data_IF_459577665988
#
_entry.id   IF_459577665988
#
_cell.length_a   1.000
_cell.length_b   1.000
_cell.length_c   1.000
_cell.angle_alpha   90.00
_cell.angle_beta   90.00
_cell.angle_gamma   90.00
#
_symmetry.space_group_name_H-M   'P 1'
#
loop_
_entity.id
_entity.type
_entity.pdbx_description
1 polymer ?
#
# COMPACT_ATOMS: atom_id res chain seq x y z
N UNK A 1 33.34 45.55 -27.83
CA UNK A 1 33.02 44.38 -27.15
C UNK A 1 32.89 45.45 -25.92
N UNK A 2 31.39 45.62 -25.46
CA UNK A 2 30.55 46.07 -23.99
C UNK A 2 30.14 45.06 -23.35
N UNK A 3 30.73 45.57 -21.67
CA UNK A 3 29.93 44.47 -20.60
C UNK A 3 30.42 45.72 -19.23
N UNK A 4 28.88 46.74 -19.40
CA UNK A 4 28.99 47.50 -18.46
C UNK A 4 28.49 46.82 -16.75
N UNK A 5 28.90 46.98 -15.73
CA UNK A 5 29.37 46.52 -14.71
C UNK A 5 27.61 47.34 -13.84
N UNK A 6 26.59 46.09 -13.93
CA UNK A 6 25.45 46.35 -12.77
C UNK A 6 25.86 45.71 -10.81
N UNK A 7 25.84 46.87 -10.59
CA UNK A 7 25.68 46.03 -8.94
C UNK A 7 24.42 46.51 -8.56
N UNK A 8 23.44 45.48 -8.53
CA UNK A 8 21.93 45.54 -7.43
C UNK A 8 22.32 44.70 -5.95
N UNK A 9 22.45 45.99 -4.89
CA UNK A 9 21.95 45.21 -3.53
C UNK A 9 20.22 44.62 -3.52
N UNK A 10 20.68 43.05 -3.74
CA UNK A 10 19.50 42.06 -3.25
C UNK A 10 19.51 42.50 -1.74
N UNK A 11 18.42 42.90 -0.78
CA UNK A 11 17.72 43.10 0.15
C UNK A 11 17.99 41.75 1.20
N UNK A 12 18.63 41.11 2.23
CA UNK A 12 18.21 40.34 2.53
C UNK A 12 17.21 40.20 3.20
N UNK A 13 16.17 38.91 2.25
CA UNK A 13 14.72 39.02 3.21
C UNK A 13 15.37 37.61 4.22
N UNK A 14 14.91 38.43 5.53
CA UNK A 14 14.47 36.82 6.20
C UNK A 14 14.07 35.80 5.64
N UNK A 15 14.21 34.93 5.09
CA UNK A 15 13.51 33.58 4.90
C UNK A 15 13.16 32.86 5.91
N UNK A 16 11.50 33.54 7.01
CA UNK A 16 11.00 32.90 7.62
C UNK A 16 10.65 31.55 6.84
N UNK A 17 11.24 30.83 6.77
CA UNK A 17 11.00 28.93 6.25
C UNK A 17 9.69 29.00 7.09
N UNK A 18 8.96 29.51 6.52
CA UNK A 18 7.69 29.14 6.81
C UNK A 18 7.39 27.39 6.65
N UNK A 19 7.02 26.52 8.07
CA UNK A 19 6.82 25.52 7.92
C UNK A 19 5.21 25.14 7.67
N UNK A 20 5.47 25.83 6.49
CA UNK A 20 3.94 25.44 5.48
C UNK A 20 4.04 23.92 4.97
N UNK A 21 2.59 23.73 5.67
CA UNK A 21 2.58 22.22 5.03
C UNK A 21 3.32 20.59 4.95
N UNK A 22 3.12 20.77 6.09
CA UNK A 22 3.83 18.90 7.05
C UNK A 22 2.94 18.18 6.68
N UNK A 23 1.67 18.43 6.44
CA UNK A 23 0.72 17.66 5.64
C UNK A 23 -0.18 17.49 4.63
N UNK A 24 -0.27 16.65 4.41
CA UNK A 24 -0.51 16.34 2.78
C UNK A 24 -2.57 16.38 2.85
N UNK A 25 -3.11 17.12 1.77
CA UNK A 25 -4.26 17.78 2.22
C UNK A 25 -4.95 16.42 0.52
N UNK A 26 -6.31 15.90 0.59
CA UNK A 26 -6.81 14.83 0.24
C UNK A 26 -7.04 15.44 -1.34
N UNK A 27 -7.19 16.61 -1.77
CA UNK A 27 -6.72 17.47 -3.03
C UNK A 27 -5.35 17.66 -3.42
N UNK A 28 -4.30 17.03 -2.77
CA UNK A 28 -2.93 16.96 -3.43
C UNK A 28 -2.88 15.51 -4.16
N UNK A 29 -3.75 14.29 -3.56
CA UNK A 29 -4.03 12.76 -3.95
C UNK A 29 -3.96 12.54 -5.68
N UNK A 30 -3.21 11.92 -6.22
CA UNK A 30 -3.32 11.23 -7.31
C UNK A 30 -4.61 10.55 -7.45
N UNK A 31 -5.47 10.40 -8.62
CA UNK A 31 -6.63 9.56 -8.51
C UNK A 31 -6.20 8.61 -9.73
N UNK A 32 -6.05 7.35 -9.33
CA UNK A 32 -5.68 6.37 -10.40
C UNK A 32 -7.01 5.58 -10.55
N UNK A 33 -7.13 5.13 -11.83
CA UNK A 33 -7.94 3.89 -12.63
C UNK A 33 -6.92 3.05 -13.31
N UNK A 34 -7.59 2.11 -13.40
CA UNK A 34 -7.04 0.82 -14.01
C UNK A 34 -7.44 1.26 -15.26
N UNK A 35 -6.97 1.25 -16.26
CA UNK A 35 -7.13 1.72 -18.17
C UNK A 35 -8.52 0.01 -18.33
N UNK A 36 -8.16 -0.85 -17.96
CA UNK A 36 -9.05 -2.07 -18.23
C UNK A 36 -10.58 -2.06 -17.35
N UNK A 37 -10.85 -0.80 -16.56
CA UNK A 37 -11.32 -0.47 -15.95
C UNK A 37 -11.49 -1.98 -14.42
N UNK A 38 -12.07 -1.81 -12.94
CA UNK A 38 -12.38 -2.93 -12.43
C UNK A 38 -11.19 -2.58 -10.97
N UNK A 39 -10.70 -1.69 -11.13
CA UNK A 39 -9.91 -1.13 -10.05
C UNK A 39 -10.04 0.93 -9.85
N UNK A 40 -9.90 1.36 -8.81
CA UNK A 40 -9.39 2.71 -8.97
C UNK A 40 -8.61 3.01 -7.31
N UNK A 41 -8.12 4.18 -7.29
CA UNK A 41 -7.39 4.37 -6.07
C UNK A 41 -6.73 5.46 -6.27
N UNK A 42 -6.16 5.95 -4.76
CA UNK A 42 -6.02 6.75 -4.05
C UNK A 42 -4.35 6.64 -3.74
N UNK A 43 -3.44 7.73 -4.70
CA UNK A 43 -2.10 7.45 -3.97
C UNK A 43 -1.49 8.75 -3.80
N UNK A 44 -1.19 8.40 -2.18
CA UNK A 44 -0.10 9.02 -1.62
C UNK A 44 1.23 8.72 -1.71
N UNK A 45 2.61 9.57 -2.20
CA UNK A 45 3.55 9.32 -2.69
C UNK A 45 4.52 10.10 -1.52
N UNK A 46 5.19 9.48 -0.28
CA UNK A 46 6.46 10.43 0.53
C UNK A 46 7.40 9.72 0.83
N UNK A 47 8.67 10.61 0.98
CA UNK A 47 10.12 9.67 0.97
C UNK A 47 10.48 8.32 0.22
N UNK A 48 9.90 7.91 -0.39
CA UNK A 48 10.15 6.39 -0.97
C UNK A 48 9.01 5.11 -0.48
N UNK A 49 7.79 6.09 0.29
CA UNK A 49 6.99 5.11 0.72
C UNK A 49 5.87 5.72 0.02
N UNK A 50 4.72 4.31 -0.32
CA UNK A 50 3.95 5.22 -0.74
C UNK A 50 2.79 4.29 -0.22
N UNK A 51 1.55 4.71 -0.18
CA UNK A 51 0.18 4.67 0.55
C UNK A 51 -1.12 4.97 -0.79
N UNK A 52 -1.63 4.01 -0.63
CA UNK A 52 -3.10 3.28 -1.58
C UNK A 52 -4.19 3.52 -0.91
N UNK A 53 -5.30 4.01 -1.14
CA UNK A 53 -6.03 3.57 -0.90
C UNK A 53 -7.08 3.28 -2.24
N UNK A 54 -7.24 1.70 -2.23
CA UNK A 54 -8.12 0.99 -3.21
C UNK A 54 -9.48 0.61 -3.24
N UNK A 55 -10.07 0.72 -3.87
CA UNK A 55 -11.50 -0.33 -4.32
C UNK A 55 -11.06 -1.31 -5.92
N UNK A 56 -11.47 -1.84 -5.72
CA UNK A 56 -11.62 -3.30 -6.86
C UNK A 56 -13.11 -3.55 -6.93
N UNK A 57 -13.31 -3.99 -7.79
CA UNK A 57 -14.87 -4.67 -8.10
C UNK A 57 -14.73 -6.14 -7.98
N UNK A 58 -15.63 -6.89 -8.01
CA UNK A 58 -15.95 -8.29 -7.48
C UNK A 58 -14.88 -9.00 -8.66
N UNK A 59 -14.24 -9.74 -8.54
CA UNK A 59 -13.84 -10.56 -9.73
C UNK A 59 -12.33 -9.92 -10.34
N UNK A 60 -11.89 -8.27 -9.78
CA UNK A 60 -10.60 -7.92 -9.83
C UNK A 60 -9.80 -8.66 -9.50
N UNK A 61 -8.95 -9.17 -10.76
CA UNK A 61 -7.33 -9.98 -9.91
C UNK A 61 -6.32 -9.72 -10.86
N UNK A 62 -5.44 -10.20 -9.76
CA UNK A 62 -4.07 -9.63 -9.69
C UNK A 62 -3.10 -10.34 -9.41
N UNK A 63 -1.91 -10.53 -10.37
CA UNK A 63 -0.80 -10.79 -9.50
C UNK A 63 0.82 -10.82 -10.33
N UNK A 64 1.85 -10.49 -9.21
CA UNK A 64 2.80 -10.06 -9.22
C UNK A 64 3.49 -9.93 -8.47
N UNK A 65 5.10 -9.38 -8.53
CA UNK A 65 5.91 -9.26 -7.23
C UNK A 65 6.91 -7.77 -7.57
N UNK A 66 7.07 -7.48 -6.11
CA UNK A 66 7.88 -6.04 -6.29
C UNK A 66 9.28 -6.35 -5.11
N UNK A 67 9.87 -5.50 -5.22
CA UNK A 67 11.19 -5.81 -4.18
C UNK A 67 10.74 -4.78 -3.28
N UNK A 68 10.31 -4.51 -2.92
CA UNK A 68 9.44 -3.68 -1.64
C UNK A 68 8.47 -4.41 -0.44
N UNK A 69 8.20 -4.46 0.61
CA UNK A 69 7.25 -5.46 1.46
C UNK A 69 6.19 -4.25 1.14
N UNK A 70 5.02 -5.04 0.96
CA UNK A 70 3.43 -4.58 1.08
C UNK A 70 2.70 -4.79 2.12
N UNK A 71 1.89 -4.17 2.57
CA UNK A 71 0.92 -4.61 3.79
C UNK A 71 -0.60 -3.92 3.19
N UNK A 72 -1.34 -4.99 3.54
CA UNK A 72 -2.51 -4.53 2.95
C UNK A 72 -3.68 -4.31 3.98
N UNK A 73 -4.91 -3.79 4.23
CA UNK A 73 -5.78 -3.74 5.07
C UNK A 73 -7.26 -3.84 4.68
N UNK A 74 -7.88 -4.96 4.83
CA UNK A 74 -9.13 -5.15 4.21
C UNK A 74 -9.68 -4.31 5.33
N UNK A 75 -10.85 -3.31 3.95
CA UNK A 75 -11.37 -2.03 5.24
C UNK A 75 -13.30 -2.98 4.65
N UNK A 76 -13.57 -3.57 3.24
CA UNK A 76 -14.31 -3.93 3.44
C UNK A 76 -14.16 -5.45 2.39
N UNK A 77 -15.24 -6.14 2.32
CA UNK A 77 -15.37 -6.93 1.26
C UNK A 77 -14.44 -8.37 1.38
N UNK A 78 -14.08 -9.11 0.59
CA UNK A 78 -13.59 -10.88 0.94
C UNK A 78 -12.85 -10.30 -0.66
N UNK A 79 -11.29 -10.64 -0.10
CA UNK A 79 -9.90 -10.95 -0.81
C UNK A 79 -9.03 -12.53 -0.71
N UNK A 80 -9.13 -13.33 -1.73
CA UNK A 80 -8.39 -14.29 -1.84
C UNK A 80 -6.98 -13.89 -1.90
N UNK A 81 -5.79 -14.06 -0.90
CA UNK A 81 -4.62 -14.07 -0.73
C UNK A 81 -4.13 -15.48 -1.23
N UNK A 82 -2.92 -15.56 -2.46
CA UNK A 82 -1.88 -16.52 -2.34
C UNK A 82 -0.49 -15.92 -2.97
N UNK A 83 0.26 -16.22 -1.45
CA UNK A 83 0.88 -15.68 -1.52
C UNK A 83 2.51 -16.88 -1.31
N UNK A 84 3.55 -16.48 -2.11
CA UNK A 84 4.81 -17.56 -2.37
C UNK A 84 4.79 -17.96 -3.90
N UNK A 85 5.80 -18.69 -4.30
CA UNK A 85 6.52 -18.89 -5.30
C UNK A 85 5.63 -19.80 -6.15
N UNK A 86 4.71 -19.04 -7.48
CA UNK A 86 4.03 -20.40 -8.02
C UNK A 86 4.64 -21.23 -8.77
N UNK A 87 5.85 -21.44 -9.30
CA UNK A 87 7.09 -22.62 -9.29
C UNK A 87 7.16 -23.62 -8.21
N UNK A 88 6.68 -23.24 -6.93
CA UNK A 88 6.52 -23.90 -5.70
C UNK A 88 5.31 -24.30 -5.06
N UNK A 89 4.10 -24.97 -5.79
CA UNK A 89 2.85 -24.51 -4.97
C UNK A 89 2.45 -25.11 -4.05
N UNK A 90 3.51 -26.11 -3.17
CA UNK A 90 3.62 -26.77 -1.97
C UNK A 90 3.94 -25.80 -0.84
N UNK A 91 4.14 -24.48 -1.45
CA UNK A 91 5.09 -23.34 -0.37
C UNK A 91 3.90 -22.25 -0.56
N UNK A 92 2.90 -22.31 -1.75
CA UNK A 92 1.96 -21.06 -1.61
C UNK A 92 1.28 -21.19 -0.83
N UNK A 93 1.01 -20.27 0.52
CA UNK A 93 0.21 -19.69 1.29
C UNK A 93 -0.99 -18.85 0.93
N UNK A 94 -2.25 -19.72 1.04
CA UNK A 94 -4.07 -19.17 0.61
C UNK A 94 -4.54 -19.02 1.79
N UNK A 95 -5.11 -17.74 1.81
CA UNK A 95 -6.05 -17.28 3.14
C UNK A 95 -6.78 -16.54 2.33
N UNK A 96 -8.52 -16.32 2.71
CA UNK A 96 -9.34 -15.51 2.20
C UNK A 96 -9.15 -14.55 3.52
N UNK A 97 -9.21 -13.19 3.08
CA UNK A 97 -9.26 -12.44 3.69
C UNK A 97 -10.89 -11.29 4.25
N UNK A 98 -10.57 -10.99 5.39
CA UNK A 98 -12.69 -10.13 5.41
C UNK A 98 -12.27 -8.71 6.03
N UNK A 99 -12.95 -7.74 5.92
CA UNK A 99 -12.90 -6.45 7.39
C UNK A 99 -12.36 -6.96 8.64
N UNK A 100 -11.15 -5.55 8.11
CA UNK A 100 -10.15 -5.82 9.73
C UNK A 100 -9.29 -7.01 9.29
N UNK A 101 -9.12 -7.48 8.63
CA UNK A 101 -8.05 -8.50 8.57
C UNK A 101 -6.27 -7.48 7.90
N UNK A 102 -5.11 -7.91 8.04
CA UNK A 102 -3.90 -7.48 7.91
C UNK A 102 -3.18 -8.43 7.30
N UNK A 103 -2.53 -7.96 5.98
CA UNK A 103 -2.02 -9.14 5.22
C UNK A 103 -0.55 -8.14 5.16
N UNK A 104 0.35 -9.09 5.09
CA UNK A 104 2.12 -8.45 5.37
C UNK A 104 2.69 -9.66 3.98
N UNK A 105 2.95 -8.81 3.03
CA UNK A 105 3.80 -9.11 1.88
C UNK A 105 5.10 -9.10 1.99
N UNK A 106 6.18 -10.10 2.06
CA UNK A 106 7.68 -9.93 1.84
C UNK A 106 8.09 -9.06 0.42
N UNK A 107 9.25 -8.39 0.72
CA UNK A 107 9.90 -8.21 -0.68
C UNK A 107 10.37 -8.86 -1.53
N UNK A 108 10.27 -9.49 -2.61
CA UNK A 108 10.25 -10.16 -3.73
C UNK A 108 9.22 -11.52 -3.89
N UNK A 109 8.54 -11.53 -2.67
CA UNK A 109 7.79 -12.39 -2.84
C UNK A 109 6.48 -12.29 -3.72
N UNK A 110 6.18 -13.18 -4.43
CA UNK A 110 4.96 -13.65 -5.25
C UNK A 110 3.86 -13.36 -4.59
N UNK A 111 2.62 -12.53 -5.07
CA UNK A 111 1.19 -12.54 -4.27
C UNK A 111 0.09 -12.24 -5.53
N UNK A 112 -0.74 -12.97 -5.54
CA UNK A 112 -2.25 -13.53 -6.53
C UNK A 112 -3.17 -13.60 -5.36
N UNK A 113 -4.06 -12.40 -6.35
CA UNK A 113 -5.21 -11.58 -5.35
C UNK A 113 -6.31 -11.43 -5.94
N UNK A 114 -7.32 -11.97 -5.61
CA UNK A 114 -8.62 -11.61 -6.48
C UNK A 114 -9.93 -11.18 -5.18
N UNK A 115 -10.24 -10.02 -5.53
CA UNK A 115 -11.40 -9.94 -5.18
C UNK A 115 -12.75 -10.80 -5.50
N UNK A 116 -13.13 -11.03 -4.36
CA UNK A 116 -14.19 -12.12 -3.86
C UNK A 116 -15.37 -11.45 -4.22
N UNK A 117 -15.65 -10.47 -3.40
CA UNK A 117 -16.67 -9.16 -3.72
C UNK A 117 -16.06 -7.79 -3.84
N UNK A 118 -16.88 -6.78 -4.35
CA UNK A 118 -16.26 -5.58 -4.06
C UNK A 118 -15.77 -5.22 -3.14
N UNK A 119 -14.15 -4.69 -3.18
CA UNK A 119 -13.54 -4.68 -1.91
C UNK A 119 -13.20 -3.33 -1.82
N UNK A 120 -12.81 -3.20 -0.74
CA UNK A 120 -12.06 -0.97 0.18
C UNK A 120 -11.05 -2.00 0.50
N UNK A 121 -9.70 -1.54 0.65
CA UNK A 121 -8.41 -1.51 1.34
C UNK A 121 -7.42 -0.59 1.40
N UNK A 122 -6.57 -0.73 2.48
CA UNK A 122 -5.46 -0.09 2.32
C UNK A 122 -4.32 -0.37 2.34
N UNK A 123 -3.25 0.10 1.32
CA UNK A 123 -1.91 -0.64 1.26
C UNK A 123 -0.88 0.27 1.50
N UNK A 124 0.15 0.14 2.12
CA UNK A 124 1.55 0.31 2.47
C UNK A 124 2.86 -0.02 1.56
N UNK A 125 3.60 0.70 0.73
CA UNK A 125 4.82 0.16 0.20
C UNK A 125 5.46 0.54 0.43
N UNK A 126 7.03 0.08 0.46
CA UNK A 126 8.35 1.05 -0.01
C UNK A 126 8.56 0.91 1.96
N UNK A 127 8.41 0.13 3.07
CA UNK A 127 8.98 0.37 4.07
C UNK A 127 10.35 -0.47 3.63
N UNK A 128 11.41 -0.01 3.67
CA UNK A 128 12.53 -0.52 4.00
C UNK A 128 12.49 -1.17 5.75
N UNK A 129 12.09 -2.59 5.92
CA UNK A 129 11.55 -3.12 7.03
C UNK A 129 12.63 -4.11 7.31
N UNK A 130 13.17 -4.22 9.03
CA UNK A 130 14.24 -4.91 9.37
C UNK A 130 14.11 -6.37 8.72
N UNK A 131 15.28 -6.95 8.50
CA UNK A 131 15.13 -8.49 8.62
C UNK A 131 14.72 -9.19 9.44
N UNK A 132 13.54 -8.98 10.28
CA UNK A 132 12.75 -9.90 11.35
C UNK A 132 11.39 -9.97 11.13
N UNK A 133 11.07 -10.36 9.82
CA UNK A 133 10.33 -10.42 9.93
C UNK A 133 8.68 -11.24 10.45
N UNK A 134 9.01 -12.08 11.03
CA UNK A 134 8.56 -12.93 11.64
C UNK A 134 7.56 -12.38 13.28
N UNK A 135 7.41 -11.29 13.19
CA UNK A 135 6.85 -10.64 14.58
C UNK A 135 5.41 -9.58 14.04
N UNK A 136 5.14 -9.47 12.37
CA UNK A 136 3.89 -8.79 12.19
C UNK A 136 2.94 -9.43 11.28
N UNK A 137 3.63 -11.07 11.34
CA UNK A 137 2.01 -11.70 11.01
C UNK A 137 0.89 -11.73 11.72
N UNK A 138 -0.39 -11.41 11.36
CA UNK A 138 -1.59 -11.54 11.14
C UNK A 138 -2.29 -11.38 12.81
N UNK A 139 -2.91 -10.26 12.98
CA UNK A 139 -3.60 -10.17 14.76
C UNK A 139 -5.00 -9.97 13.46
N UNK A 140 -5.50 -11.23 13.21
CA UNK A 140 -7.29 -11.15 13.28
C UNK A 140 -7.74 -10.81 14.41
N UNK A 141 -8.81 -9.50 14.44
CA UNK A 141 -9.59 -8.67 15.36
C UNK A 141 -9.86 -10.33 15.86
N UNK A 142 -9.74 -10.44 17.25
CA UNK A 142 -10.37 -11.81 17.64
C UNK A 142 -12.07 -11.90 17.92
N UNK A 143 -12.22 -13.26 17.18
CA UNK A 143 -13.48 -13.81 16.85
C UNK A 143 -14.57 -14.31 15.98
N UNK A 144 -13.40 -14.86 15.17
CA UNK A 144 -14.04 -15.71 13.73
C UNK A 144 -14.06 -17.39 13.77
N UNK A 145 -12.58 -17.53 14.63
CA UNK A 145 -12.55 -19.21 14.69
C UNK A 145 -12.40 -19.65 15.86
N UNK A 146 -13.24 -19.72 16.98
CA UNK A 146 -13.05 -19.93 17.75
C UNK A 146 -14.92 -21.37 17.77
N UNK A 147 -15.07 -21.89 16.79
CA UNK A 147 -16.37 -22.88 16.47
C UNK A 147 -15.68 -24.48 16.84
N UNK A 148 -15.64 -25.05 17.87
CA UNK A 148 -15.31 -26.41 17.32
C UNK A 148 -14.35 -27.18 18.53
N UNK A 149 -14.79 -27.86 19.78
CA UNK A 149 -14.39 -28.94 20.68
C UNK A 149 -13.39 -28.73 21.76
N UNK A 150 -13.55 -29.37 22.66
CA UNK A 150 -14.03 -30.67 22.86
C UNK A 150 -15.66 -30.11 24.09
N UNK A 151 -16.16 -31.23 24.38
CA UNK A 151 -17.10 -31.87 25.85
C UNK A 151 -16.49 -33.30 25.96
#
# INVERSE_FOLDING_TARGET
>A
MACATISTHARRASSRRLMHDTFTHWDEIEEWTSPEGGWRGRRLVFAGTWTLHMYCDAGYHWAHSHPQSQVVWLVSGELLAKIGDPADPANVREQTLGPGDIVLIPGGVHHDMTALTDIEAWEVRGMEGPDRWEEFCIRTAPGKHETGRNG
#
